data_IF_675281668234
#
_entry.id   IF_675281668234
#
_cell.length_a   1.000
_cell.length_b   1.000
_cell.length_c   1.000
_cell.angle_alpha   90.00
_cell.angle_beta   90.00
_cell.angle_gamma   90.00
#
_symmetry.space_group_name_H-M   'P 1'
#
loop_
_entity.id
_entity.type
_entity.pdbx_description
1 polymer ?
#
# COMPACT_ATOMS: atom_id res chain seq x y z
N UNK A 1 -31.53 6.44 14.21
CA UNK A 1 -31.44 7.46 13.31
C UNK A 1 -29.72 7.36 13.30
N UNK A 2 -28.80 7.18 13.81
CA UNK A 2 -28.19 7.06 14.18
C UNK A 2 -27.14 6.49 13.30
N UNK A 3 -27.55 5.59 12.33
CA UNK A 3 -26.69 4.34 11.56
C UNK A 3 -26.12 4.92 10.21
N UNK A 4 -26.59 5.90 9.71
CA UNK A 4 -26.83 6.52 8.44
C UNK A 4 -25.71 7.67 8.08
N UNK A 5 -25.59 8.09 8.92
CA UNK A 5 -24.72 9.24 8.87
C UNK A 5 -23.00 9.04 8.81
N UNK A 6 -22.74 7.55 9.50
CA UNK A 6 -21.14 6.19 9.72
C UNK A 6 -21.20 6.20 8.80
N UNK A 7 -22.55 6.26 7.75
CA UNK A 7 -21.89 5.39 6.52
C UNK A 7 -21.60 6.21 5.44
N UNK A 8 -21.65 7.40 5.67
CA UNK A 8 -21.28 8.44 4.70
C UNK A 8 -20.05 9.12 4.78
N UNK A 9 -19.46 9.37 6.00
CA UNK A 9 -18.10 9.93 6.32
C UNK A 9 -17.23 8.57 5.86
N UNK A 10 -17.36 7.40 5.97
CA UNK A 10 -16.25 6.74 5.41
C UNK A 10 -16.37 6.26 3.62
N UNK A 11 -17.08 7.50 2.63
CA UNK A 11 -17.19 7.82 0.95
C UNK A 11 -16.18 8.66 0.59
N UNK A 12 -15.90 9.79 2.00
CA UNK A 12 -15.73 11.13 1.47
C UNK A 12 -14.14 11.28 1.60
N UNK A 13 -14.00 9.87 2.63
CA UNK A 13 -12.04 9.67 2.82
C UNK A 13 -11.67 9.41 1.28
N UNK A 14 -12.14 8.31 0.78
CA UNK A 14 -11.32 8.27 -0.33
C UNK A 14 -10.92 9.17 -1.62
N UNK A 15 -11.67 10.07 -1.71
CA UNK A 15 -11.06 11.17 -2.90
C UNK A 15 -10.42 12.39 -1.94
N UNK A 16 -10.33 12.56 -0.46
CA UNK A 16 -9.37 13.31 0.01
C UNK A 16 -7.92 12.35 -0.20
N UNK A 17 -7.85 11.27 0.04
CA UNK A 17 -6.67 10.17 -0.21
C UNK A 17 -5.88 10.50 -1.74
N UNK A 18 -7.03 10.10 -2.37
CA UNK A 18 -6.40 10.25 -4.02
C UNK A 18 -5.98 11.72 -4.33
N UNK A 19 -6.16 12.84 -3.65
CA UNK A 19 -6.00 14.22 -4.08
C UNK A 19 -5.03 14.64 -3.60
N UNK A 20 -5.00 14.05 -2.40
CA UNK A 20 -3.66 13.71 -1.34
C UNK A 20 -2.27 13.11 -2.35
N UNK A 21 -2.65 11.99 -2.64
CA UNK A 21 -1.67 10.97 -3.57
C UNK A 21 -1.02 11.60 -4.71
N UNK A 22 -2.29 12.57 -5.19
CA UNK A 22 -1.95 13.11 -6.38
C UNK A 22 -0.61 14.49 -6.52
N UNK A 23 -1.35 14.74 -5.08
CA UNK A 23 -0.39 16.22 -5.32
C UNK A 23 1.11 15.73 -4.81
N UNK A 24 1.03 14.60 -4.25
CA UNK A 24 2.27 14.24 -3.76
C UNK A 24 2.86 14.06 -5.12
N UNK A 25 2.25 13.03 -5.70
CA UNK A 25 3.03 12.69 -7.18
C UNK A 25 3.14 13.77 -8.01
N UNK A 26 2.72 15.11 -7.78
CA UNK A 26 3.32 16.35 -8.55
C UNK A 26 4.19 17.29 -7.75
N UNK A 27 4.45 17.25 -6.70
CA UNK A 27 5.13 17.53 -5.72
C UNK A 27 7.01 16.80 -5.46
N UNK A 28 6.74 15.79 -6.02
CA UNK A 28 7.65 14.77 -6.13
C UNK A 28 7.93 14.00 -4.68
N UNK A 29 6.85 14.56 -3.76
CA UNK A 29 7.04 13.87 -1.81
C UNK A 29 6.70 12.19 -2.07
N UNK A 30 6.47 11.25 -3.30
CA UNK A 30 5.79 10.32 -2.96
C UNK A 30 7.43 9.49 -2.30
N UNK A 31 7.42 8.91 -1.16
CA UNK A 31 7.75 7.65 -0.95
C UNK A 31 8.29 6.39 -1.85
N UNK A 32 9.29 5.92 -1.42
CA UNK A 32 9.13 4.64 -2.66
C UNK A 32 8.29 3.97 -2.41
N UNK A 33 7.69 2.93 -3.62
CA UNK A 33 6.79 2.29 -3.36
C UNK A 33 7.36 0.91 -3.03
N UNK A 34 6.85 0.26 -1.95
CA UNK A 34 7.08 -1.35 -1.55
C UNK A 34 6.09 -2.32 -1.62
N UNK A 35 6.26 -3.25 -2.14
CA UNK A 35 5.56 -4.49 -2.21
C UNK A 35 5.68 -5.13 -1.21
N UNK A 36 4.80 -5.44 -0.37
CA UNK A 36 3.99 -5.92 0.56
C UNK A 36 3.54 -7.87 0.37
N UNK A 37 4.18 -8.67 -0.08
CA UNK A 37 3.55 -9.58 -0.73
C UNK A 37 2.87 -10.50 0.47
N UNK A 38 1.66 -11.06 0.41
CA UNK A 38 1.00 -12.53 1.33
C UNK A 38 1.05 -13.55 0.75
N UNK A 39 1.02 -14.48 1.90
CA UNK A 39 1.17 -15.85 1.14
C UNK A 39 0.48 -16.17 -0.67
N UNK A 40 1.12 -16.82 -1.33
CA UNK A 40 0.67 -17.00 -2.52
C UNK A 40 0.28 -18.57 -2.43
N UNK A 41 -0.16 -19.01 -3.72
CA UNK A 41 -0.18 -20.82 -4.17
C UNK A 41 -0.11 -20.77 -5.48
N UNK A 42 0.68 -21.81 -5.94
CA UNK A 42 0.96 -21.81 -7.38
C UNK A 42 1.26 -23.06 -7.35
N UNK A 43 0.86 -23.68 -9.16
CA UNK A 43 1.43 -24.70 -9.43
C UNK A 43 1.68 -24.82 -10.90
N UNK A 44 1.94 -25.60 -11.64
CA UNK A 44 2.43 -25.86 -13.10
C UNK A 44 1.19 -24.84 -14.47
N UNK A 45 0.04 -24.62 -13.33
CA UNK A 45 -0.97 -24.48 -14.02
C UNK A 45 -1.31 -22.69 -14.01
N UNK A 46 -1.35 -22.34 -12.64
CA UNK A 46 -1.85 -21.56 -12.25
C UNK A 46 -1.00 -20.90 -11.26
N UNK A 47 -1.56 -19.41 -10.93
CA UNK A 47 -0.32 -18.63 -9.87
C UNK A 47 -1.31 -17.90 -9.07
N UNK A 48 -1.60 -17.85 -8.07
CA UNK A 48 -2.58 -16.77 -7.08
C UNK A 48 -1.43 -16.18 -6.12
N UNK A 49 -1.50 -14.65 -6.47
CA UNK A 49 -0.21 -13.61 -5.27
C UNK A 49 -1.48 -12.66 -4.92
N UNK A 50 -1.56 -12.39 -3.54
CA UNK A 50 -1.90 -11.25 -2.93
C UNK A 50 -0.82 -10.56 -2.69
N UNK A 51 -1.00 -9.09 -1.96
CA UNK A 51 -0.24 -8.32 -1.91
C UNK A 51 -0.77 -6.83 -1.39
N UNK A 52 0.01 -6.28 -0.77
CA UNK A 52 -0.42 -4.46 -0.34
C UNK A 52 0.99 -3.74 -0.98
N UNK A 53 0.41 -2.63 -1.29
CA UNK A 53 1.51 -1.60 -2.01
C UNK A 53 1.63 -0.42 -1.05
N UNK A 54 2.43 -0.48 -0.55
CA UNK A 54 2.76 0.92 0.38
C UNK A 54 3.36 1.81 0.27
N UNK A 55 3.57 3.02 0.37
CA UNK A 55 4.61 3.93 0.53
C UNK A 55 5.68 3.66 1.59
N UNK A 56 6.93 3.69 1.24
CA UNK A 56 8.13 3.50 2.43
C UNK A 56 8.46 4.97 2.73
N UNK A 57 8.33 5.37 4.07
CA UNK A 57 8.85 6.63 4.48
C UNK A 57 10.16 6.40 4.68
N UNK A 58 11.17 5.42 4.53
CA UNK A 58 12.25 5.09 5.16
C UNK A 58 12.25 5.13 6.66
N UNK A 59 12.42 3.73 6.63
CA UNK A 59 12.56 3.53 8.44
C UNK A 59 14.07 3.66 8.77
N UNK A 60 14.37 4.89 9.75
CA UNK A 60 15.38 5.21 10.14
C UNK A 60 15.77 4.20 11.19
N UNK A 61 16.67 3.50 11.28
CA UNK A 61 17.10 2.54 12.81
C UNK A 61 17.63 3.63 13.53
N UNK A 62 16.54 3.09 14.70
CA UNK A 62 16.69 3.75 15.81
C UNK A 62 17.85 3.12 16.79
N UNK A 63 19.37 4.05 16.92
CA UNK A 63 20.19 3.74 17.70
C UNK A 63 19.77 3.37 19.18
N UNK A 64 20.44 2.89 19.84
CA UNK A 64 20.36 2.86 21.55
C UNK A 64 20.11 3.92 22.46
N UNK A 65 20.91 5.20 21.70
CA UNK A 65 21.60 6.41 22.08
C UNK A 65 20.71 7.43 21.62
N UNK A 66 19.00 6.92 21.03
CA UNK A 66 18.40 8.11 20.58
C UNK A 66 17.42 8.65 21.69
N UNK A 67 16.88 10.04 21.82
CA UNK A 67 16.09 10.17 22.49
C UNK A 67 14.64 9.97 22.60
N UNK A 68 13.95 9.70 24.00
CA UNK A 68 12.77 9.29 23.69
C UNK A 68 11.13 9.42 23.03
N UNK A 69 11.55 11.38 22.65
CA UNK A 69 10.95 11.19 21.25
C UNK A 69 11.13 10.99 20.09
N UNK A 70 12.48 10.93 19.84
CA UNK A 70 12.84 10.22 18.38
C UNK A 70 12.00 8.60 18.19
N UNK A 71 12.43 8.25 19.26
CA UNK A 71 11.45 6.67 19.11
C UNK A 71 10.28 6.53 19.18
N UNK A 72 9.59 7.43 20.09
CA UNK A 72 8.18 7.89 19.87
C UNK A 72 7.72 8.02 18.45
N UNK A 73 9.09 8.90 17.79
CA UNK A 73 8.17 9.70 16.35
C UNK A 73 8.50 8.30 15.98
N UNK A 74 9.47 7.47 15.37
CA UNK A 74 9.99 6.46 15.00
C UNK A 74 8.68 5.27 14.71
N UNK A 75 8.12 5.42 16.06
CA UNK A 75 7.25 3.98 16.21
C UNK A 75 6.11 4.80 15.86
N UNK A 76 5.62 5.63 15.88
CA UNK A 76 4.93 6.54 15.37
C UNK A 76 4.16 6.50 13.39
N UNK A 77 5.80 6.73 13.09
CA UNK A 77 5.91 6.50 11.94
C UNK A 77 6.03 5.16 11.12
N UNK A 78 6.13 4.35 11.70
CA UNK A 78 5.67 2.41 11.84
C UNK A 78 4.39 2.23 11.56
N UNK A 79 3.49 2.75 12.38
CA UNK A 79 2.33 2.54 12.29
C UNK A 79 1.25 3.74 10.84
N UNK A 80 2.18 4.94 10.60
CA UNK A 80 1.68 5.78 9.85
C UNK A 80 2.47 5.50 8.44
N UNK A 81 2.18 3.90 8.10
CA UNK A 81 2.86 3.48 6.69
C UNK A 81 1.54 3.92 5.86
N UNK A 82 1.44 4.26 5.18
CA UNK A 82 0.73 5.31 3.91
C UNK A 82 0.62 4.19 2.95
N UNK A 83 -1.08 3.60 3.15
CA UNK A 83 -0.93 3.13 1.53
C UNK A 83 -0.89 3.75 0.62
N UNK A 84 -0.45 2.95 -0.66
CA UNK A 84 -0.29 4.03 -2.03
C UNK A 84 -1.76 3.53 -3.08
N UNK A 85 -2.33 3.91 -2.91
CA UNK A 85 -3.53 3.88 -3.43
C UNK A 85 -3.12 3.62 -5.62
N UNK A 86 -4.09 2.94 -6.11
CA UNK A 86 -3.87 3.23 -7.11
C UNK A 86 -2.66 2.75 -8.24
N UNK A 87 -1.67 1.83 -7.40
CA UNK A 87 -0.38 1.89 -8.53
C UNK A 87 -0.58 0.39 -8.89
N UNK A 88 -0.19 0.73 -10.50
CA UNK A 88 0.03 -0.84 -10.89
C UNK A 88 1.05 -1.63 -10.86
N UNK A 89 0.81 -3.17 -10.57
CA UNK A 89 1.70 -3.96 -9.50
C UNK A 89 1.82 -4.46 -11.31
N UNK A 90 2.41 -5.36 -11.65
CA UNK A 90 2.71 -6.39 -12.63
C UNK A 90 3.87 -7.60 -12.27
N UNK A 91 3.50 -8.48 -12.69
CA UNK A 91 3.60 -9.98 -12.06
C UNK A 91 4.10 -10.70 -13.26
N UNK A 92 5.41 -11.96 -13.55
CA UNK A 92 5.81 -12.44 -14.20
C UNK A 92 5.52 -13.47 -14.31
N UNK A 93 5.19 -14.54 -14.38
CA UNK A 93 4.98 -16.02 -14.42
C UNK A 93 5.02 -16.93 -15.19
N UNK A 94 5.81 -17.72 -15.72
CA UNK A 94 6.13 -19.24 -16.47
C UNK A 94 6.02 -18.27 -18.27
N UNK A 95 6.42 -16.80 -18.66
CA UNK A 95 6.71 -15.94 -20.10
C UNK A 95 5.28 -15.10 -19.60
N UNK A 96 4.29 -15.75 -19.24
CA UNK A 96 3.40 -14.76 -18.92
C UNK A 96 3.72 -13.40 -18.05
N UNK A 97 2.75 -12.19 -18.37
CA UNK A 97 3.13 -11.28 -17.46
C UNK A 97 1.18 -10.58 -17.45
N UNK A 98 1.19 -10.40 -16.24
CA UNK A 98 -0.21 -9.36 -15.71
C UNK A 98 0.05 -8.33 -15.47
N UNK A 99 -0.61 -6.99 -15.37
CA UNK A 99 -1.26 -5.55 -14.59
C UNK A 99 -1.72 -5.95 -13.87
N UNK A 100 -2.02 -5.44 -12.92
CA UNK A 100 -3.00 -5.02 -12.18
C UNK A 100 -3.16 -3.79 -11.77
N UNK A 101 -4.24 -2.91 -11.41
CA UNK A 101 -4.30 -1.75 -10.38
C UNK A 101 -4.38 -2.44 -8.90
N UNK A 102 -4.03 -2.21 -8.10
CA UNK A 102 -4.42 -1.52 -6.91
C UNK A 102 -5.46 -0.55 -6.47
N UNK A 103 -6.10 -1.80 -5.22
CA UNK A 103 -7.23 -0.76 -4.46
C UNK A 103 -7.26 0.55 -3.95
N UNK A 104 -8.15 1.25 -3.65
CA UNK A 104 -8.42 2.45 -2.65
C UNK A 104 -7.08 2.56 -1.02
N UNK A 105 -7.30 0.90 -0.96
CA UNK A 105 -6.17 0.62 -0.05
C UNK A 105 -4.93 0.02 0.04
N UNK A 106 -4.37 0.19 -1.69
CA UNK A 106 -3.04 -0.60 -2.09
C UNK A 106 -3.15 -1.49 -2.22
N UNK A 107 -4.15 -2.68 -1.92
CA UNK A 107 -4.58 -3.83 -1.97
C UNK A 107 -4.47 -4.34 -3.65
N UNK A 108 -3.53 -5.66 -3.97
CA UNK A 108 -3.84 -5.99 -5.37
C UNK A 108 -3.87 -7.65 -5.02
N UNK A 109 -4.74 -8.11 -6.03
CA UNK A 109 -4.83 -9.69 -6.20
C UNK A 109 -4.26 -10.22 -7.58
N UNK A 110 -3.42 -10.98 -7.83
CA UNK A 110 -2.98 -11.58 -9.12
C UNK A 110 -3.59 -13.11 -9.24
N UNK A 111 -4.21 -13.12 -10.64
CA UNK A 111 -4.52 -14.85 -10.95
C UNK A 111 -4.34 -14.85 -12.00
N UNK A 112 -3.24 -15.99 -12.21
CA UNK A 112 -2.39 -15.97 -13.80
C UNK A 112 -3.07 -17.61 -13.76
N UNK A 113 -3.68 -17.99 -14.84
CA UNK A 113 -4.58 -19.11 -15.20
C UNK A 113 -3.55 -19.48 -16.36
N UNK A 114 -3.16 -20.38 -17.23
CA UNK A 114 -2.81 -20.58 -18.54
C UNK A 114 -3.61 -21.26 -19.30
#
# INVERSE_FOLDING_TARGET
MKKKVFRYLGRSANKLDYYRFRFKQRTGLLGQPRILPFRGFGNDQQAILRGLVLEDKGQKLVHDNSNQWENATALFKRYISSETPRVQVKAYFQGQHKVVQTDSEGYFTLLSCQ
#
